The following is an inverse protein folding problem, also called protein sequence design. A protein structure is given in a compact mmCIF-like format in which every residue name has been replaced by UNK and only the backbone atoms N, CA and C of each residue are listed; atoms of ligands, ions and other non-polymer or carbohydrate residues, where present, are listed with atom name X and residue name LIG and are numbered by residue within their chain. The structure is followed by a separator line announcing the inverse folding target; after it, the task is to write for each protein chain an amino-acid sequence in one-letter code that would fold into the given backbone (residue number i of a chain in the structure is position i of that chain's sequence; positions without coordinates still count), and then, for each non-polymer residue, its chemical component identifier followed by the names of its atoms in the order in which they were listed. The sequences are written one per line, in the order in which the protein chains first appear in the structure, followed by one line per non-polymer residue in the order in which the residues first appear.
data_IF_314337882261
#
_entry.id   IF_314337882261
#
_cell.length_a   1.000
_cell.length_b   1.000
_cell.length_c   1.000
_cell.angle_alpha   90.00
_cell.angle_beta   90.00
_cell.angle_gamma   90.00
#
_symmetry.space_group_name_H-M   'P 1'
#
loop_
_entity.id
_entity.type
_entity.pdbx_description
1 polymer ?
#
# COMPACT_ATOMS: atom_id res chain seq x y z
N UNK A 1 25.89 51.06 -39.01
CA UNK A 1 26.47 50.91 -37.65
C UNK A 1 24.97 51.14 -36.97
N UNK A 2 24.33 50.12 -36.82
CA UNK A 2 23.03 50.18 -36.30
C UNK A 2 23.56 49.82 -34.67
N UNK A 3 22.92 50.90 -34.13
CA UNK A 3 23.16 51.15 -32.51
C UNK A 3 21.51 50.14 -31.56
N UNK A 4 22.18 49.02 -31.53
CA UNK A 4 20.62 48.81 -30.61
C UNK A 4 20.36 49.24 -29.46
N UNK A 5 19.18 50.06 -29.19
CA UNK A 5 19.07 50.37 -27.96
C UNK A 5 18.38 48.70 -27.16
N UNK A 6 19.25 49.02 -25.99
CA UNK A 6 18.73 47.92 -24.65
C UNK A 6 16.96 49.06 -24.37
N UNK A 7 15.98 48.09 -24.25
CA UNK A 7 15.03 48.11 -23.51
C UNK A 7 14.73 47.80 -21.86
N UNK A 8 14.44 48.58 -21.31
CA UNK A 8 14.52 47.65 -19.78
C UNK A 8 13.20 47.89 -19.99
N UNK A 9 12.94 46.35 -18.92
CA UNK A 9 11.85 45.69 -18.77
C UNK A 9 11.24 47.13 -17.09
N UNK A 10 9.92 47.20 -17.50
CA UNK A 10 8.85 47.63 -16.33
C UNK A 10 8.74 47.54 -15.08
N UNK A 11 9.33 47.75 -14.17
CA UNK A 11 8.52 46.96 -12.81
C UNK A 11 6.84 46.86 -12.74
N UNK A 12 6.33 47.64 -13.31
CA UNK A 12 4.83 46.53 -13.81
C UNK A 12 4.53 45.37 -14.79
N UNK A 13 5.29 45.47 -15.38
CA UNK A 13 5.43 43.84 -16.17
C UNK A 13 5.74 42.91 -15.55
N UNK A 14 6.58 42.94 -14.97
CA UNK A 14 7.24 42.26 -13.61
C UNK A 14 6.53 42.00 -12.87
N UNK A 15 5.81 42.81 -11.70
CA UNK A 15 4.77 42.49 -11.21
C UNK A 15 3.52 41.81 -11.70
N UNK A 16 2.77 41.74 -12.76
CA UNK A 16 2.07 40.99 -13.54
C UNK A 16 2.50 39.56 -13.62
N UNK A 17 3.79 39.75 -14.25
CA UNK A 17 3.92 38.35 -14.08
C UNK A 17 3.92 37.58 -13.03
N UNK A 18 4.68 37.70 -12.42
CA UNK A 18 4.63 37.55 -10.46
C UNK A 18 3.30 36.56 -9.90
N UNK A 19 1.93 37.93 -10.49
CA UNK A 19 1.00 37.98 -10.23
C UNK A 19 0.30 36.73 -10.40
N UNK A 20 0.33 36.47 -11.93
CA UNK A 20 -0.29 35.33 -12.82
C UNK A 20 0.54 33.36 -12.33
N UNK A 21 2.08 33.98 -12.08
CA UNK A 21 2.53 32.54 -11.65
C UNK A 21 1.92 32.57 -10.37
N UNK A 22 1.71 33.21 -9.89
CA UNK A 22 1.22 32.97 -7.94
C UNK A 22 -0.51 32.46 -7.81
N UNK A 23 -1.11 32.91 -8.75
CA UNK A 23 -2.71 32.45 -9.21
C UNK A 23 -2.30 31.14 -9.74
N UNK A 24 -1.61 30.91 -10.79
CA UNK A 24 -1.29 29.78 -11.72
C UNK A 24 -0.73 28.48 -10.43
N UNK A 25 0.21 28.68 -9.58
CA UNK A 25 1.22 27.60 -8.84
C UNK A 25 -0.09 27.20 -7.75
N UNK A 26 -1.14 28.36 -7.24
CA UNK A 26 -1.75 27.27 -6.12
C UNK A 26 -2.77 26.58 -6.38
N UNK A 27 -3.37 26.80 -7.73
CA UNK A 27 -4.38 25.88 -8.67
C UNK A 27 -3.18 24.66 -8.24
N UNK A 28 -2.11 24.49 -9.08
CA UNK A 28 -1.23 23.29 -9.49
C UNK A 28 -1.15 22.49 -8.51
N UNK A 29 -0.23 23.17 -7.62
CA UNK A 29 -0.06 22.42 -6.09
C UNK A 29 -1.14 22.04 -5.23
N UNK A 30 -2.85 22.32 -5.24
CA UNK A 30 -3.83 22.10 -4.46
C UNK A 30 -3.90 20.55 -4.89
N UNK A 31 -4.13 20.24 -6.81
CA UNK A 31 -4.21 19.25 -7.76
C UNK A 31 -3.08 17.93 -7.09
N UNK A 32 -1.87 18.63 -6.85
CA UNK A 32 -0.65 18.06 -7.16
C UNK A 32 -0.49 17.08 -5.90
N UNK A 33 -1.36 17.24 -4.38
CA UNK A 33 -0.79 17.09 -3.55
C UNK A 33 -1.71 15.93 -3.66
N UNK A 34 -3.20 15.78 -3.92
CA UNK A 34 -4.40 14.73 -4.04
C UNK A 34 -3.56 13.85 -5.01
N UNK A 35 -2.92 13.88 -6.36
CA UNK A 35 -2.33 13.05 -7.32
C UNK A 35 -1.25 12.60 -6.99
N UNK A 36 -0.53 12.60 -5.65
CA UNK A 36 0.47 11.99 -4.86
C UNK A 36 0.04 11.21 -4.13
N UNK A 37 -1.10 11.75 -3.03
CA UNK A 37 -1.70 10.68 -2.66
C UNK A 37 -2.28 9.43 -3.20
N UNK A 38 -2.94 9.30 -4.31
CA UNK A 38 -3.49 8.72 -4.93
C UNK A 38 -2.80 7.42 -5.72
N UNK A 39 -1.30 8.17 -5.93
CA UNK A 39 -0.48 7.53 -6.22
C UNK A 39 0.17 6.77 -5.08
N UNK A 40 0.56 7.57 -4.19
CA UNK A 40 0.97 6.12 -3.26
C UNK A 40 -0.12 5.00 -3.01
N UNK A 41 -1.33 5.26 -2.76
CA UNK A 41 -2.50 4.27 -2.68
C UNK A 41 -2.00 3.17 -4.20
N UNK A 42 -1.95 3.22 -4.88
CA UNK A 42 -1.86 2.76 -6.33
C UNK A 42 -0.50 1.83 -5.81
N UNK A 43 0.99 2.75 -5.57
CA UNK A 43 1.92 1.48 -5.17
C UNK A 43 1.45 0.67 -3.95
N UNK A 44 1.11 1.08 -2.86
CA UNK A 44 0.08 -0.21 -2.04
C UNK A 44 -0.13 -1.32 -2.70
N UNK A 45 -1.10 -0.78 -3.50
CA UNK A 45 -1.88 -2.11 -4.24
C UNK A 45 -0.91 -2.93 -5.35
N UNK A 46 0.05 -2.08 -5.71
CA UNK A 46 1.42 -3.14 -6.74
C UNK A 46 1.91 -4.38 -5.94
N UNK A 47 2.11 -3.65 -4.56
CA UNK A 47 3.56 -4.02 -3.22
C UNK A 47 2.73 -5.13 -2.83
N UNK A 48 0.68 -5.41 -2.81
CA UNK A 48 0.18 -6.24 -1.97
C UNK A 48 -0.22 -7.70 -3.48
N UNK A 49 -0.59 -7.39 -4.39
CA UNK A 49 -0.76 -7.64 -5.83
C UNK A 49 0.87 -8.79 -6.08
N UNK A 50 2.18 -8.14 -5.68
CA UNK A 50 3.04 -8.76 -5.64
C UNK A 50 2.97 -10.01 -4.45
N UNK A 51 2.56 -9.24 -3.29
CA UNK A 51 2.35 -10.38 -1.89
C UNK A 51 1.24 -11.57 -2.47
N UNK A 52 0.37 -11.52 -3.45
CA UNK A 52 -0.44 -12.49 -3.49
C UNK A 52 0.00 -13.36 -4.83
N UNK A 53 1.05 -13.55 -5.22
CA UNK A 53 1.85 -13.88 -6.46
C UNK A 53 2.46 -14.30 -5.68
N UNK A 54 3.41 -13.97 -4.67
CA UNK A 54 4.21 -14.39 -4.20
C UNK A 54 4.05 -16.20 -2.80
N UNK A 55 2.29 -15.30 -2.71
CA UNK A 55 1.88 -16.30 -1.48
C UNK A 55 1.30 -17.22 -2.11
N UNK A 56 0.93 -17.47 -4.00
CA UNK A 56 0.80 -18.69 -4.42
C UNK A 56 2.11 -19.53 -4.73
N UNK A 57 3.12 -18.57 -5.35
CA UNK A 57 4.57 -19.91 -4.99
C UNK A 57 5.21 -20.18 -3.84
N UNK A 58 4.55 -19.66 -2.95
CA UNK A 58 5.20 -20.25 -1.08
C UNK A 58 4.26 -20.99 -0.92
N UNK A 59 2.59 -21.31 -1.68
CA UNK A 59 1.93 -22.17 -1.23
C UNK A 59 2.38 -23.89 -2.22
N UNK A 60 2.79 -23.57 -3.49
CA UNK A 60 2.96 -24.42 -4.00
C UNK A 60 4.62 -25.07 -3.56
N UNK A 61 5.76 -24.31 -3.00
CA UNK A 61 6.87 -24.88 -2.94
C UNK A 61 7.04 -25.91 -1.74
N UNK A 62 5.75 -25.36 -0.64
CA UNK A 62 5.85 -25.80 1.06
C UNK A 62 5.58 -27.26 0.97
N UNK A 63 5.49 -27.63 -0.10
CA UNK A 63 5.41 -29.66 -0.48
C UNK A 63 3.95 -29.75 0.53
N UNK A 64 3.05 -29.31 1.32
CA UNK A 64 2.21 -29.35 2.09
C UNK A 64 0.95 -28.56 1.70
N UNK A 65 1.04 -27.41 0.86
CA UNK A 65 -0.46 -27.29 0.17
C UNK A 65 -0.76 -25.82 1.36
N UNK A 66 0.14 -25.10 2.13
CA UNK A 66 -0.30 -24.13 3.13
C UNK A 66 0.70 -23.24 2.87
N UNK A 67 0.21 -21.69 3.57
CA UNK A 67 0.70 -20.58 4.15
C UNK A 67 1.29 -20.66 5.07
N UNK A 68 2.11 -21.68 5.95
CA UNK A 68 2.49 -21.84 7.25
C UNK A 68 3.17 -23.12 7.18
N UNK A 69 4.56 -23.46 7.72
CA UNK A 69 5.02 -24.51 7.79
C UNK A 69 4.75 -25.64 8.25
N UNK A 70 3.73 -25.75 9.29
CA UNK A 70 3.53 -27.13 9.87
C UNK A 70 2.16 -27.01 10.66
N UNK A 71 1.40 -26.20 10.15
CA UNK A 71 -0.53 -26.53 9.92
C UNK A 71 -0.97 -26.52 11.38
N UNK A 72 -0.13 -25.61 12.44
CA UNK A 72 -0.32 -25.48 13.30
C UNK A 72 -0.23 -23.76 14.24
N UNK A 73 0.72 -23.27 13.08
CA UNK A 73 1.27 -21.83 13.95
C UNK A 73 0.62 -20.58 13.23
N UNK A 74 -0.64 -20.66 13.29
CA UNK A 74 -1.64 -19.37 12.63
C UNK A 74 -0.90 -17.97 13.04
N UNK A 75 -1.18 -16.92 12.72
CA UNK A 75 -1.41 -15.85 13.03
C UNK A 75 -2.85 -15.14 13.02
N UNK A 76 -3.16 -14.84 13.92
CA UNK A 76 -4.53 -13.68 14.44
C UNK A 76 -4.51 -12.86 13.69
N UNK A 77 -5.16 -12.02 13.22
CA UNK A 77 -5.36 -11.18 12.96
C UNK A 77 -5.02 -9.93 13.56
N UNK A 78 -3.90 -9.39 13.21
CA UNK A 78 -3.22 -8.81 13.66
C UNK A 78 -1.75 -7.85 13.35
N UNK A 79 -1.19 -6.68 13.68
CA UNK A 79 -0.43 -6.21 12.87
C UNK A 79 0.40 -7.36 12.02
N UNK A 80 0.75 -6.81 10.89
CA UNK A 80 1.62 -7.38 9.92
C UNK A 80 3.16 -7.62 11.21
N UNK A 81 3.74 -8.92 11.13
CA UNK A 81 5.29 -9.30 11.25
C UNK A 81 6.07 -10.57 10.48
N UNK A 82 7.02 -10.44 10.38
CA UNK A 82 7.79 -11.46 10.07
C UNK A 82 7.77 -12.54 10.96
N UNK A 83 6.88 -13.21 10.90
CA UNK A 83 6.59 -14.01 12.04
C UNK A 83 7.23 -15.41 11.47
N UNK A 84 7.83 -16.10 12.21
CA UNK A 84 8.79 -17.20 11.54
C UNK A 84 8.01 -18.22 11.26
N UNK A 85 7.77 -19.59 10.35
CA UNK A 85 6.93 -20.49 9.82
C UNK A 85 5.44 -20.28 9.41
N UNK A 86 5.79 -18.94 8.89
CA UNK A 86 4.41 -18.57 8.16
C UNK A 86 4.79 -17.43 6.37
N UNK A 87 4.26 -17.69 5.49
CA UNK A 87 4.45 -16.86 4.74
C UNK A 87 5.03 -15.67 4.83
N UNK A 88 5.13 -15.15 5.70
CA UNK A 88 5.58 -14.18 6.06
C UNK A 88 6.83 -13.60 6.85
N UNK A 89 7.74 -14.94 6.76
CA UNK A 89 8.92 -14.82 6.87
C UNK A 89 9.83 -15.08 5.82
N UNK A 90 9.08 -15.20 4.74
CA UNK A 90 9.13 -14.68 3.34
C UNK A 90 10.02 -13.15 3.19
N UNK A 91 11.34 -13.27 2.76
CA UNK A 91 11.84 -12.14 2.24
C UNK A 91 10.73 -11.37 0.92
N UNK A 92 10.61 -11.76 -0.04
CA UNK A 92 10.48 -11.09 -0.70
C UNK A 92 8.60 -10.86 -0.43
N UNK A 93 8.24 -11.36 0.19
CA UNK A 93 6.81 -11.05 0.67
C UNK A 93 6.49 -10.02 1.43
N UNK A 94 7.55 -10.24 2.71
CA UNK A 94 7.83 -8.97 3.57
C UNK A 94 8.58 -8.30 3.09
N UNK A 95 8.98 -7.87 2.30
CA UNK A 95 9.52 -6.81 1.68
C UNK A 95 8.32 -5.95 0.95
N UNK A 96 7.57 -6.37 0.26
CA UNK A 96 6.33 -6.28 -0.52
C UNK A 96 5.85 -5.58 0.63
N UNK A 97 5.14 -5.90 1.71
CA UNK A 97 4.43 -5.83 3.24
C UNK A 97 5.24 -4.24 3.68
N UNK A 98 6.56 -4.20 3.52
CA UNK A 98 6.88 -3.39 4.59
C UNK A 98 7.00 -2.37 3.30
N UNK A 99 7.42 -2.86 2.13
CA UNK A 99 7.03 -1.18 1.29
C UNK A 99 5.63 -0.65 0.90
N UNK A 100 4.75 -0.95 1.43
CA UNK A 100 3.33 -0.78 1.51
C UNK A 100 3.32 0.18 2.29
N UNK A 101 3.68 -0.39 3.62
CA UNK A 101 3.46 0.01 5.40
C UNK A 101 4.22 1.30 4.76
N UNK A 102 5.83 1.46 4.42
CA UNK A 102 6.18 2.66 4.19
C UNK A 102 5.38 3.86 3.04
N UNK A 103 5.07 3.28 1.90
CA UNK A 103 4.05 4.23 1.32
C UNK A 103 3.40 4.60 1.93
N UNK A 104 2.72 4.18 2.70
CA UNK A 104 1.15 4.55 3.20
C UNK A 104 2.09 5.91 4.20
N UNK A 105 2.87 5.30 5.08
CA UNK A 105 4.00 6.70 5.90
C UNK A 105 3.45 6.70 7.74
N UNK A 106 2.80 5.09 7.79
CA UNK A 106 2.55 5.32 9.07
C UNK A 106 3.31 3.96 9.81
N UNK A 107 2.58 3.72 10.93
CA UNK A 107 3.60 2.22 11.53
C UNK A 107 2.65 1.08 11.28
N UNK A 108 3.17 0.09 11.47
CA UNK A 108 2.97 -1.21 10.87
C UNK A 108 1.71 -1.66 11.72
N UNK A 109 1.39 -1.25 12.94
CA UNK A 109 0.75 -1.81 14.49
C UNK A 109 -0.58 -0.67 13.54
N UNK A 110 -0.64 0.39 12.94
CA UNK A 110 -2.01 1.20 12.79
C UNK A 110 -2.13 0.87 11.18
N UNK A 111 -1.05 0.87 10.24
CA UNK A 111 -1.70 0.91 9.31
C UNK A 111 -1.85 -0.78 8.36
N UNK A 112 -1.24 -1.66 8.90
CA UNK A 112 -1.51 -3.22 8.39
C UNK A 112 -2.12 -4.18 9.59
N UNK A 113 -2.66 -4.58 8.87
CA UNK A 113 -3.06 -6.30 9.66
C UNK A 113 -3.05 -7.16 8.47
N UNK A 114 -1.99 -8.60 8.90
CA UNK A 114 -2.14 -9.71 8.43
C UNK A 114 -2.81 -10.66 9.43
N UNK A 115 -3.01 -11.87 9.01
CA UNK A 115 -3.55 -13.20 9.32
C UNK A 115 -2.56 -14.55 8.89
N UNK A 116 -3.13 -15.85 9.37
CA UNK A 116 -2.78 -16.89 8.57
C UNK A 116 -3.46 -17.86 9.26
N UNK A 117 -4.50 -18.77 8.66
CA UNK A 117 -5.48 -19.55 9.69
C UNK A 117 -4.34 -20.85 10.54
N UNK A 118 -4.51 -21.06 11.88
CA UNK A 118 -3.98 -21.86 12.24
C UNK A 118 -3.45 -23.38 11.44
N UNK A 119 -4.19 -23.96 10.66
CA UNK A 119 -4.51 -24.87 9.92
C UNK A 119 -3.29 -24.60 8.44
N UNK A 120 -3.20 -23.32 7.82
CA UNK A 120 -2.09 -23.16 7.23
C UNK A 120 -3.22 -22.95 5.79
N UNK A 121 -4.46 -22.97 5.56
CA UNK A 121 -5.20 -23.24 4.41
C UNK A 121 -5.31 -21.82 4.19
N UNK A 122 -5.38 -20.78 4.52
CA UNK A 122 -5.54 -19.25 4.22
C UNK A 122 -4.65 -18.39 4.85
N UNK A 123 -4.41 -17.14 3.69
CA UNK A 123 -3.88 -16.29 4.82
C UNK A 123 -4.81 -15.00 4.49
N UNK A 124 -4.01 -13.48 4.48
CA UNK A 124 -4.51 -12.82 4.73
C UNK A 124 -3.97 -11.67 4.70
N UNK A 125 -3.72 -10.41 3.55
CA UNK A 125 -2.85 -9.35 3.84
C UNK A 125 -4.00 -7.80 3.86
N UNK A 126 -3.99 -7.17 4.65
CA UNK A 126 -4.44 -5.41 4.43
C UNK A 126 -3.55 -4.35 4.66
N UNK A 127 -3.55 -3.28 4.37
CA UNK A 127 -2.79 -1.91 4.24
C UNK A 127 -3.72 -0.98 4.20
N UNK A 128 -3.90 -0.10 5.11
CA UNK A 128 -4.48 0.99 4.91
C UNK A 128 -4.52 2.31 4.06
N UNK A 129 -5.40 2.12 3.48
CA UNK A 129 -5.09 4.01 2.49
C UNK A 129 -4.73 4.79 3.17
N UNK A 130 -3.52 5.46 2.04
CA UNK A 130 -3.21 7.11 2.48
C UNK A 130 -4.21 7.93 2.39
N UNK A 131 -4.74 7.18 1.21
CA UNK A 131 -6.08 8.85 1.20
C UNK A 131 -7.34 8.70 1.98
N UNK A 132 -7.72 7.20 2.41
CA UNK A 132 -8.63 7.37 3.32
C UNK A 132 -8.63 6.40 4.70
N UNK A 133 -8.51 6.91 5.67
CA UNK A 133 -7.54 6.14 6.86
C UNK A 133 -8.57 5.24 7.27
N UNK A 134 -9.95 5.11 6.90
CA UNK A 134 -11.36 3.95 7.23
C UNK A 134 -10.56 2.62 6.43
N UNK A 135 -10.55 3.03 5.21
CA UNK A 135 -10.22 1.88 4.03
C UNK A 135 -8.83 1.10 4.03
N UNK A 136 -8.58 0.17 3.39
CA UNK A 136 -7.94 -0.90 3.44
C UNK A 136 -7.34 -1.83 2.22
N UNK A 137 -6.69 -1.48 1.79
CA UNK A 137 -6.30 -2.51 0.57
C UNK A 137 -6.41 -3.68 1.55
N UNK A 138 -7.11 -4.88 0.57
CA UNK A 138 -6.68 -6.29 1.28
C UNK A 138 -6.51 -7.16 0.21
N UNK A 139 -5.79 -8.09 0.39
CA UNK A 139 -5.52 -9.68 -0.52
C UNK A 139 -5.66 -10.48 0.33
N UNK A 140 -6.42 -11.86 -0.36
CA UNK A 140 -6.37 -12.79 0.84
C UNK A 140 -5.74 -14.32 -0.28
N UNK A 141 -6.16 -15.36 0.32
CA UNK A 141 -5.89 -16.73 -0.31
C UNK A 141 -7.28 -17.25 -1.18
N UNK A 142 -8.03 -16.32 -1.14
CA UNK A 142 -9.41 -16.27 -2.01
C UNK A 142 -8.88 -16.02 -3.45
N UNK A 143 -8.37 -15.66 -3.68
CA UNK A 143 -7.98 -14.22 -4.81
C UNK A 143 -8.62 -12.79 -4.79
N UNK A 144 -9.20 -12.61 -3.56
CA UNK A 144 -9.74 -11.39 -3.54
C UNK A 144 -8.52 -10.45 -3.51
N UNK A 145 -8.77 -9.36 -3.95
CA UNK A 145 -7.71 -7.91 -3.60
C UNK A 145 -8.05 -7.05 -4.04
N UNK A 146 -9.06 -6.16 -3.27
CA UNK A 146 -9.44 -4.61 -2.97
C UNK A 146 -9.68 -3.65 -3.92
N UNK A 147 -10.14 -3.71 -4.96
CA UNK A 147 -9.97 -2.61 -6.37
C UNK A 147 -9.85 -0.95 -5.92
N UNK A 148 -9.77 -0.63 -4.73
CA UNK A 148 -9.20 0.56 -4.53
C UNK A 148 -9.98 0.95 -2.85
N UNK A 149 -9.05 0.45 -1.78
CA UNK A 149 -9.70 0.72 -0.58
C UNK A 149 -10.72 0.72 0.05
N UNK A 150 -12.19 -0.42 -0.59
CA UNK A 150 -13.17 0.16 -0.03
C UNK A 150 -13.93 -0.57 1.26
N UNK A 151 -13.25 -0.88 2.07
CA UNK A 151 -13.44 -1.40 3.39
C UNK A 151 -13.64 -3.02 4.00
N UNK A 152 -12.31 -3.25 3.48
CA UNK A 152 -12.05 -4.66 3.67
C UNK A 152 -10.67 -5.26 4.34
N UNK A 153 -10.80 -5.14 5.86
CA UNK A 153 -9.91 -5.61 6.94
C UNK A 153 -9.69 -7.07 7.01
N UNK A 154 -8.34 -7.35 7.57
CA UNK A 154 -7.84 -8.96 7.72
C UNK A 154 -8.90 -9.31 9.04
N UNK A 155 -9.89 -10.23 8.84
CA UNK A 155 -10.65 -11.01 9.95
C UNK A 155 -10.02 -12.37 9.79
N UNK A 156 -10.15 -13.06 11.53
CA UNK A 156 -9.78 -14.01 11.66
C UNK A 156 -10.98 -14.19 12.70
N UNK A 157 -12.07 -15.48 12.27
CA UNK A 157 -12.85 -15.81 12.94
C UNK A 157 -12.74 -16.78 14.25
N UNK A 158 -11.33 -16.76 15.03
CA UNK A 158 -11.02 -17.49 16.07
C UNK A 158 -9.63 -18.79 15.16
N UNK A 159 -9.03 -19.35 16.44
CA UNK A 159 -8.45 -20.68 16.12
C UNK A 159 -8.40 -21.52 14.56
N UNK A 160 -9.68 -21.41 13.95
CA UNK A 160 -9.68 -22.19 12.55
C UNK A 160 -10.50 -21.90 12.30
N UNK A 161 -10.69 -20.04 11.98
CA UNK A 161 -11.33 -19.56 10.65
C UNK A 161 -10.20 -19.39 9.48
N UNK A 162 -11.06 -19.30 8.81
CA UNK A 162 -10.15 -18.53 7.58
C UNK A 162 -10.14 -17.20 7.46
N UNK A 163 -8.43 -17.03 7.22
CA UNK A 163 -8.14 -15.98 7.22
C UNK A 163 -8.54 -15.14 6.11
N UNK A 164 -9.47 -14.06 5.93
CA UNK A 164 -9.97 -13.55 4.78
C UNK A 164 -10.00 -12.20 4.89
N UNK A 165 -10.19 -11.68 3.83
CA UNK A 165 -10.60 -10.06 3.82
C UNK A 165 -12.07 -10.15 3.87
N UNK A 166 -12.26 -9.08 5.00
CA UNK A 166 -13.87 -8.69 5.05
C UNK A 166 -13.73 -7.07 5.03
#
# INVERSE_FOLDING_TARGET
MYKIRSQGFTLIELLVVIAIIGILSAVVLASLNTARTKGTDAAIASDLSTVQVQAEIYYGDTGGNKYNSNGTSGLAAGTCTALTNTLFADTTIWNAINGAIKANGGTAATVSKCAVANDGSSYAVSIQSKVTTSNYYCVDSTGYASPTGGSTKVATGGATAAAVCN
#
